data_IF_050588575192
#
_entry.id   IF_050588575192
#
_cell.length_a   1.000
_cell.length_b   1.000
_cell.length_c   1.000
_cell.angle_alpha   90.00
_cell.angle_beta   90.00
_cell.angle_gamma   90.00
#
_symmetry.space_group_name_H-M   'P 1'
#
loop_
_entity.id
_entity.type
_entity.pdbx_description
1 polymer ?
#
# COMPACT_ATOMS: atom_id res chain seq x y z
N UNK A 1 33.08 12.94 9.32
CA UNK A 1 32.31 14.25 9.11
C UNK A 1 32.55 14.45 7.63
N UNK A 2 31.65 15.42 7.10
CA UNK A 2 31.43 14.93 5.95
C UNK A 2 32.15 16.24 5.66
N UNK A 3 33.11 16.99 4.09
CA UNK A 3 34.00 17.49 3.89
C UNK A 3 33.77 17.81 2.43
N UNK A 4 33.35 18.57 1.52
CA UNK A 4 32.28 20.02 2.27
C UNK A 4 31.12 19.46 3.05
N UNK A 5 30.25 20.35 4.16
CA UNK A 5 29.08 20.20 4.17
C UNK A 5 28.35 20.09 3.50
N UNK A 6 27.13 19.21 3.87
CA UNK A 6 25.55 18.96 3.17
C UNK A 6 24.60 19.75 3.72
N UNK A 7 23.82 20.36 2.46
CA UNK A 7 23.23 21.74 2.81
C UNK A 7 21.43 20.76 4.10
N UNK A 8 22.00 19.30 3.89
CA UNK A 8 21.11 18.21 4.54
C UNK A 8 21.40 18.18 6.01
N UNK A 9 20.46 17.71 7.25
CA UNK A 9 21.07 16.73 8.00
C UNK A 9 21.02 15.04 7.78
N UNK A 10 22.35 14.77 8.37
CA UNK A 10 22.59 13.16 8.20
C UNK A 10 21.80 12.65 9.63
N UNK A 11 21.99 11.43 9.52
CA UNK A 11 21.35 10.35 10.22
C UNK A 11 21.70 9.45 10.42
N UNK A 12 22.03 8.47 11.18
CA UNK A 12 22.17 7.13 10.95
C UNK A 12 21.36 5.72 11.28
N UNK A 13 20.61 4.97 10.61
CA UNK A 13 19.33 4.25 11.00
C UNK A 13 19.66 2.72 10.99
N UNK A 14 19.74 1.78 12.14
CA UNK A 14 20.25 0.69 12.11
C UNK A 14 18.71 -0.39 11.48
N UNK A 15 18.52 -0.89 10.72
CA UNK A 15 17.74 -1.70 10.41
C UNK A 15 18.29 -3.68 10.58
N UNK A 16 17.49 -3.93 11.56
CA UNK A 16 17.05 -5.41 11.47
C UNK A 16 16.29 -6.02 11.18
N UNK A 17 16.48 -7.37 10.05
CA UNK A 17 15.38 -7.92 9.54
C UNK A 17 14.25 -8.61 10.78
N UNK A 18 12.98 -8.38 10.36
CA UNK A 18 11.86 -8.95 11.65
C UNK A 18 12.21 -10.25 11.38
N UNK A 19 10.80 -10.71 12.25
CA UNK A 19 10.42 -12.56 12.11
C UNK A 19 9.47 -12.90 10.54
N UNK A 20 9.06 -11.59 9.90
CA UNK A 20 8.67 -11.71 8.97
C UNK A 20 8.60 -12.51 7.66
N UNK A 21 8.65 -13.41 7.26
CA UNK A 21 9.11 -13.87 6.17
C UNK A 21 8.53 -14.02 5.08
N UNK A 22 7.44 -14.08 4.84
CA UNK A 22 5.91 -14.04 4.18
C UNK A 22 5.14 -12.98 4.76
N UNK A 23 4.80 -12.18 3.38
CA UNK A 23 3.20 -11.54 3.82
C UNK A 23 2.39 -12.08 3.65
N UNK A 24 1.96 -12.89 2.70
CA UNK A 24 0.75 -13.85 2.74
C UNK A 24 -0.22 -13.09 1.89
N UNK A 25 0.68 -12.33 0.69
CA UNK A 25 -0.16 -12.04 -0.52
C UNK A 25 1.08 -11.52 -2.03
N UNK A 26 0.62 -11.48 -2.77
CA UNK A 26 1.34 -11.09 -3.84
C UNK A 26 1.86 -9.82 -3.89
N UNK A 27 3.79 -9.88 -3.48
CA UNK A 27 4.18 -8.77 -3.07
C UNK A 27 4.45 -7.50 -4.21
N UNK A 28 4.30 -8.49 -5.33
CA UNK A 28 4.01 -7.18 -6.28
C UNK A 28 2.97 -6.21 -6.34
N UNK A 29 1.69 -6.99 -6.21
CA UNK A 29 0.26 -6.37 -6.30
C UNK A 29 0.79 -5.69 -5.05
N UNK A 30 1.08 -5.49 -3.68
CA UNK A 30 1.32 -5.19 -2.81
C UNK A 30 2.31 -3.98 -2.77
N UNK A 31 3.63 -3.79 -3.49
CA UNK A 31 4.52 -3.23 -3.95
C UNK A 31 3.24 -2.00 -4.60
N UNK A 32 2.06 -2.21 -5.79
CA UNK A 32 2.10 -1.71 -6.30
C UNK A 32 0.56 -0.98 -6.03
N UNK A 33 -0.38 -1.40 -4.88
CA UNK A 33 -1.25 -1.22 -4.01
C UNK A 33 -0.45 0.73 -3.18
N UNK A 34 0.55 0.13 -2.34
CA UNK A 34 1.16 1.11 -1.72
C UNK A 34 1.90 2.25 -2.33
N UNK A 35 2.52 1.77 -3.50
CA UNK A 35 2.89 2.90 -4.02
C UNK A 35 1.67 3.45 -4.93
N UNK A 36 0.35 2.84 -5.14
CA UNK A 36 -0.48 3.70 -5.54
C UNK A 36 -1.15 4.83 -5.12
N UNK A 37 -1.17 4.24 -3.20
CA UNK A 37 -1.91 4.88 -2.40
C UNK A 37 -1.26 6.22 -2.11
N UNK A 38 0.21 6.10 -1.70
CA UNK A 38 1.36 7.29 -1.47
C UNK A 38 1.69 7.44 -2.54
N UNK A 39 1.51 7.56 -3.57
CA UNK A 39 1.23 8.44 -5.00
C UNK A 39 0.40 9.74 -4.79
N UNK A 40 -1.01 9.51 -4.29
CA UNK A 40 -2.02 10.49 -4.20
C UNK A 40 -2.47 10.32 -2.33
N UNK A 41 -0.63 10.31 -2.00
CA UNK A 41 -0.95 10.74 0.05
C UNK A 41 -2.41 11.43 0.49
N UNK A 42 -2.92 12.40 -0.40
CA UNK A 42 -4.09 13.83 0.24
C UNK A 42 -4.77 13.30 0.11
N UNK A 43 -5.48 12.13 -0.93
CA UNK A 43 -6.59 11.77 -0.93
C UNK A 43 -6.91 10.20 -0.19
N UNK A 44 -8.02 9.91 -0.44
CA UNK A 44 -8.69 8.47 0.37
C UNK A 44 -8.43 8.08 -0.58
N UNK A 45 -8.40 6.27 0.04
CA UNK A 45 -7.98 5.11 -0.81
C UNK A 45 -8.77 4.90 -2.03
N UNK A 46 -9.97 5.27 -1.35
CA UNK A 46 -11.25 4.94 -2.65
C UNK A 46 -10.75 5.90 -3.92
N UNK A 47 -10.08 6.98 -3.86
CA UNK A 47 -9.89 7.58 -5.41
C UNK A 47 -8.70 7.31 -5.69
N UNK A 48 -7.41 7.21 -5.22
CA UNK A 48 -5.94 6.49 -4.86
C UNK A 48 -5.95 5.42 -5.44
N UNK A 49 -7.05 4.20 -5.31
CA UNK A 49 -6.96 2.43 -5.83
C UNK A 49 -8.29 2.55 -6.88
N UNK A 50 -8.86 3.14 -6.95
CA UNK A 50 -9.90 3.59 -8.25
C UNK A 50 -9.18 3.01 -9.56
N UNK A 51 -8.23 2.71 -9.89
CA UNK A 51 -7.82 2.24 -10.89
C UNK A 51 -7.62 0.84 -10.54
N UNK A 52 -7.34 0.33 -9.98
CA UNK A 52 -6.95 -1.48 -9.88
C UNK A 52 -8.32 -2.26 -8.88
N UNK A 53 -9.07 -1.45 -8.84
CA UNK A 53 -10.46 -1.89 -8.17
C UNK A 53 -11.51 -1.86 -9.67
N UNK A 54 -11.70 -2.89 -9.71
CA UNK A 54 -12.74 -2.88 -10.65
C UNK A 54 -14.06 -2.12 -10.01
N UNK A 55 -14.71 -1.35 -11.05
CA UNK A 55 -16.18 -0.22 -11.12
C UNK A 55 -17.03 -1.45 -10.50
N UNK A 56 -17.51 -0.75 -9.25
CA UNK A 56 -18.74 -1.56 -8.45
C UNK A 56 -18.26 -2.42 -7.90
N UNK A 57 -17.10 -3.04 -7.49
CA UNK A 57 -16.88 -3.81 -6.49
C UNK A 57 -16.95 -3.26 -5.45
N UNK A 58 -17.67 -4.69 -4.50
CA UNK A 58 -18.05 -3.99 -3.15
C UNK A 58 -17.03 -3.70 -2.02
N UNK A 59 -15.69 -3.91 -2.39
CA UNK A 59 -14.39 -3.74 -1.88
C UNK A 59 -14.22 -1.70 -2.09
N UNK A 60 -15.06 -1.52 -2.85
CA UNK A 60 -15.10 0.06 -2.27
C UNK A 60 -15.99 0.79 -1.49
N UNK A 61 -16.60 -0.25 -0.92
CA UNK A 61 -17.86 0.25 0.04
C UNK A 61 -16.98 0.21 1.46
N UNK A 62 -16.13 -0.91 1.64
CA UNK A 62 -15.39 -0.92 2.75
C UNK A 62 -14.90 0.35 3.73
N UNK A 63 -15.12 0.50 4.67
CA UNK A 63 -14.92 1.60 5.52
C UNK A 63 -13.18 2.00 5.24
N UNK A 64 -12.13 0.99 5.15
CA UNK A 64 -10.94 1.21 4.97
C UNK A 64 -10.61 2.17 3.86
N UNK A 65 -11.35 2.38 2.59
CA UNK A 65 -11.39 3.19 1.34
C UNK A 65 -11.51 4.36 1.58
N UNK A 66 -12.46 4.61 2.97
CA UNK A 66 -12.91 6.37 3.13
C UNK A 66 -11.25 6.69 4.01
N UNK A 67 -10.61 5.96 4.40
CA UNK A 67 -8.82 6.60 5.19
C UNK A 67 -7.78 6.70 4.03
N UNK A 68 -6.74 7.53 4.36
CA UNK A 68 -5.78 7.98 3.84
C UNK A 68 -4.69 7.02 3.79
N UNK A 69 -3.70 6.90 2.72
CA UNK A 69 -2.72 5.69 3.34
C UNK A 69 -1.44 5.63 4.32
N UNK A 70 -1.74 6.84 4.62
CA UNK A 70 -0.83 7.24 6.14
C UNK A 70 -1.58 6.94 7.34
N UNK A 71 -2.23 6.72 7.14
CA UNK A 71 -3.55 6.22 8.09
C UNK A 71 -3.81 4.39 8.51
N UNK A 72 -3.35 4.30 7.49
CA UNK A 72 -3.05 2.23 7.05
C UNK A 72 -2.00 1.93 7.89
N UNK A 73 -1.76 0.81 9.01
CA UNK A 73 -0.95 0.24 9.38
C UNK A 73 -0.27 -0.80 8.29
N UNK A 74 0.91 -1.36 8.40
CA UNK A 74 1.53 -2.64 7.49
C UNK A 74 0.85 -3.74 6.70
N UNK A 75 0.07 -4.43 8.21
CA UNK A 75 -1.43 -5.56 7.80
C UNK A 75 -2.07 -5.20 7.40
N UNK A 76 -2.99 -3.62 7.41
CA UNK A 76 -3.83 -3.01 6.79
C UNK A 76 -3.63 -3.19 5.11
N UNK A 77 -2.72 -2.60 4.68
CA UNK A 77 -1.96 -2.89 3.38
C UNK A 77 -1.98 -4.67 2.94
N UNK A 78 -1.56 -4.91 3.77
CA UNK A 78 -1.26 -6.56 3.44
C UNK A 78 -2.90 -7.53 2.98
N UNK A 79 -3.73 -6.73 3.79
CA UNK A 79 -5.28 -7.42 3.79
C UNK A 79 -5.66 -6.13 2.90
N UNK A 80 -5.96 -5.46 2.51
CA UNK A 80 -6.36 -4.69 1.50
C UNK A 80 -5.89 -5.16 0.14
N UNK A 81 -4.25 -5.72 0.03
CA UNK A 81 -3.52 -6.46 -1.04
C UNK A 81 -4.69 -7.71 -2.00
N UNK A 82 -4.79 -8.19 -0.47
CA UNK A 82 -5.46 -9.75 -1.00
C UNK A 82 -7.26 -9.77 -1.22
N UNK A 83 -7.82 -8.74 -0.55
CA UNK A 83 -9.23 -8.27 -1.52
C UNK A 83 -9.05 -7.86 -2.66
N UNK A 84 -7.98 -7.13 -2.66
CA UNK A 84 -8.14 -6.76 -4.30
C UNK A 84 -7.64 -7.86 -4.90
N UNK A 85 -6.74 -8.79 -5.06
CA UNK A 85 -6.49 -9.92 -5.46
C UNK A 85 -7.75 -10.88 -5.58
N UNK A 86 -8.24 -11.10 -4.79
CA UNK A 86 -9.49 -12.06 -4.91
C UNK A 86 -10.58 -11.38 -6.09
N UNK A 87 -10.92 -9.74 -5.78
CA UNK A 87 -11.52 -8.91 -6.14
C UNK A 87 -11.34 -9.32 -8.03
N UNK A 88 -10.16 -9.25 -8.14
CA UNK A 88 -9.35 -9.33 -9.37
C UNK A 88 -9.96 -10.48 -10.11
N UNK A 89 -9.02 -11.51 -8.75
CA UNK A 89 -9.45 -12.75 -9.87
C UNK A 89 -10.76 -13.35 -10.05
N UNK A 90 -11.82 -12.70 -9.45
CA UNK A 90 -13.25 -13.14 -9.51
C UNK A 90 -14.13 -12.48 -10.41
N UNK A 91 -13.67 -11.23 -10.86
CA UNK A 91 -13.43 -10.83 -12.67
C UNK A 91 -12.99 -11.28 -13.52
N UNK A 92 -11.69 -12.39 -13.59
CA UNK A 92 -11.30 -13.02 -14.45
C UNK A 92 -12.05 -14.65 -14.64
N UNK A 93 -12.60 -15.24 -13.43
CA UNK A 93 -13.40 -16.49 -13.98
C UNK A 93 -14.81 -16.33 -14.32
N UNK A 94 -15.42 -15.01 -15.06
CA UNK A 94 -16.57 -14.45 -15.50
C UNK A 94 -16.42 -14.06 -16.66
#
# INVERSE_FOLDING_TARGET
VFNPPPKVKSGVLRLTRNTTTDLGCDERLFKTVVKTGFGQRRKTLRYSLSSLVPKGSPLLSDEIMSKRPEQLSVAQFVELTRKISETIQSSNNQ
#
